data_IF_909944239382
#
_entry.id   IF_909944239382
#
_cell.length_a   1.000
_cell.length_b   1.000
_cell.length_c   1.000
_cell.angle_alpha   90.00
_cell.angle_beta   90.00
_cell.angle_gamma   90.00
#
_symmetry.space_group_name_H-M   'P 1'
#
loop_
_entity.id
_entity.type
_entity.pdbx_description
1 polymer ?
#
# COMPACT_ATOMS: atom_id res chain seq x y z
N UNK A 1 19.71 -8.94 15.50
CA UNK A 1 18.73 -7.87 13.99
C UNK A 1 17.34 -8.62 13.79
N UNK A 2 16.37 -7.54 14.18
CA UNK A 2 15.15 -7.81 14.22
C UNK A 2 14.01 -6.85 13.11
N UNK A 3 13.09 -7.48 12.87
CA UNK A 3 12.09 -6.75 12.49
C UNK A 3 10.94 -6.45 13.60
N UNK A 4 10.05 -5.27 13.68
CA UNK A 4 9.27 -4.87 13.97
C UNK A 4 7.58 -4.23 13.63
N UNK A 5 7.07 -4.44 14.29
CA UNK A 5 6.08 -3.71 13.32
C UNK A 5 5.02 -2.74 14.19
N UNK A 6 4.84 -1.49 13.16
CA UNK A 6 3.74 -0.13 13.60
C UNK A 6 2.64 -0.39 13.03
N UNK A 7 1.33 -0.21 13.71
CA UNK A 7 0.61 -0.66 13.21
C UNK A 7 -0.31 0.58 13.61
N UNK A 8 -1.04 1.07 12.40
CA UNK A 8 -2.18 2.87 12.51
C UNK A 8 -2.99 2.64 12.50
N UNK A 9 -4.10 3.32 12.64
CA UNK A 9 -3.58 4.57 14.09
C UNK A 9 -3.20 3.79 15.13
N UNK A 10 -3.28 2.51 15.93
CA UNK A 10 -3.20 2.04 16.88
C UNK A 10 -1.90 2.57 17.54
N UNK A 11 -0.64 2.57 16.97
CA UNK A 11 0.34 3.40 17.44
C UNK A 11 0.48 4.31 17.53
N UNK A 12 -0.06 5.04 16.76
CA UNK A 12 0.22 6.71 16.02
C UNK A 12 1.42 6.82 15.41
N UNK A 13 1.87 7.86 15.15
CA UNK A 13 3.24 8.20 14.40
C UNK A 13 4.41 8.56 14.78
N UNK A 14 4.52 8.62 16.36
CA UNK A 14 5.11 8.75 17.27
C UNK A 14 6.53 7.75 17.08
N UNK A 15 6.24 6.31 16.53
CA UNK A 15 7.49 5.69 16.41
C UNK A 15 8.33 5.97 15.21
N UNK A 16 7.71 6.48 14.34
CA UNK A 16 8.44 7.50 12.90
C UNK A 16 9.69 8.16 13.28
N UNK A 17 8.42 9.28 14.08
CA UNK A 17 8.76 10.60 14.84
C UNK A 17 10.23 10.41 15.74
N UNK A 18 10.09 9.56 16.57
CA UNK A 18 10.98 9.01 17.16
C UNK A 18 12.48 8.50 16.89
N UNK A 19 12.08 7.55 15.39
CA UNK A 19 13.10 7.31 14.79
C UNK A 19 13.89 8.45 14.29
N UNK A 20 13.18 9.45 13.38
CA UNK A 20 13.24 10.50 12.83
C UNK A 20 14.99 11.63 13.96
N UNK A 21 13.93 11.69 15.28
CA UNK A 21 14.62 12.20 15.86
C UNK A 21 16.16 11.69 16.62
N UNK A 22 15.82 10.17 16.56
CA UNK A 22 17.25 9.74 16.82
C UNK A 22 18.24 9.39 16.04
N UNK A 23 17.95 9.97 14.65
CA UNK A 23 18.95 9.87 13.71
C UNK A 23 20.00 11.03 13.72
N UNK A 24 21.79 10.59 13.67
CA UNK A 24 22.58 11.07 13.49
C UNK A 24 23.29 11.14 12.73
N UNK A 25 23.45 10.54 11.55
CA UNK A 25 24.20 10.93 10.10
C UNK A 25 23.35 10.98 9.12
N UNK A 26 22.60 10.13 8.86
CA UNK A 26 21.60 10.40 7.58
C UNK A 26 19.88 9.66 7.40
N UNK A 27 19.40 10.42 6.57
CA UNK A 27 17.81 9.77 6.07
C UNK A 27 17.72 10.10 5.05
N UNK A 28 17.34 9.06 4.01
CA UNK A 28 16.84 9.18 2.77
C UNK A 28 15.57 8.55 2.92
N UNK A 29 14.62 9.59 2.72
CA UNK A 29 13.18 9.35 2.35
C UNK A 29 13.13 9.64 0.55
N UNK A 30 11.63 8.18 0.41
CA UNK A 30 11.26 7.94 -0.72
C UNK A 30 9.66 8.08 -0.28
N UNK A 31 8.82 8.91 -0.49
CA UNK A 31 7.74 8.89 -0.53
C UNK A 31 6.66 9.30 -1.46
N UNK A 32 5.57 8.90 -1.85
CA UNK A 32 4.48 9.03 -2.46
C UNK A 32 3.70 10.61 -1.94
N UNK A 33 2.94 10.51 -1.28
CA UNK A 33 2.30 11.99 0.10
C UNK A 33 3.26 11.67 0.50
N UNK A 34 4.09 13.48 0.97
CA UNK A 34 3.93 14.26 1.81
C UNK A 34 3.68 14.89 2.58
N UNK A 35 2.62 15.54 3.81
CA UNK A 35 1.94 16.81 3.50
C UNK A 35 1.85 16.58 5.22
N UNK A 36 2.21 15.70 6.28
CA UNK A 36 2.09 15.54 8.16
C UNK A 36 2.76 17.16 8.30
N UNK A 37 2.36 18.12 8.96
CA UNK A 37 3.19 18.85 9.60
C UNK A 37 4.34 18.07 10.66
N UNK A 38 4.08 17.39 11.26
CA UNK A 38 4.52 16.95 12.04
C UNK A 38 5.83 15.94 11.96
N UNK A 39 6.19 15.31 10.87
CA UNK A 39 7.06 14.60 9.85
C UNK A 39 7.94 15.40 9.52
N UNK A 40 7.24 16.99 8.69
CA UNK A 40 7.93 17.95 8.12
C UNK A 40 8.85 18.46 9.29
N UNK A 41 7.91 19.16 10.15
CA UNK A 41 9.16 19.52 11.26
C UNK A 41 10.33 18.76 11.88
N UNK A 42 9.88 17.05 12.45
CA UNK A 42 10.61 16.73 12.74
C UNK A 42 12.12 16.25 11.20
N UNK A 43 11.45 16.30 10.26
CA UNK A 43 13.10 15.92 9.28
C UNK A 43 13.32 17.13 9.16
N UNK A 44 13.02 18.55 9.71
CA UNK A 44 14.04 19.69 9.32
C UNK A 44 14.77 19.76 10.33
N UNK A 45 13.95 19.75 11.81
CA UNK A 45 15.27 19.43 13.31
C UNK A 45 16.22 18.42 13.20
N UNK A 46 15.73 16.92 12.27
CA UNK A 46 17.12 16.48 11.96
C UNK A 46 18.27 16.96 10.80
N UNK A 47 17.56 17.72 10.12
CA UNK A 47 18.81 18.11 9.36
C UNK A 47 19.36 19.56 10.10
N UNK A 48 18.65 20.58 10.62
CA UNK A 48 19.08 21.91 12.18
C UNK A 48 20.45 20.69 12.81
N UNK A 49 20.21 19.30 13.28
CA UNK A 49 21.14 19.04 13.98
C UNK A 49 22.34 18.32 12.74
N UNK A 50 22.51 18.80 11.40
CA UNK A 50 23.37 18.18 10.88
C UNK A 50 23.23 16.81 10.31
N UNK A 51 22.62 16.20 10.12
CA UNK A 51 21.79 15.13 9.52
C UNK A 51 21.63 15.34 7.85
N UNK A 52 22.38 14.03 7.40
CA UNK A 52 22.16 14.72 5.42
C UNK A 52 20.49 13.77 5.15
N UNK A 53 19.93 14.65 5.16
CA UNK A 53 18.92 14.34 4.67
C UNK A 53 18.26 14.33 2.95
N UNK A 54 17.95 13.28 2.55
CA UNK A 54 18.04 13.02 1.17
C UNK A 54 16.43 12.67 0.70
N UNK A 55 15.64 13.32 0.29
CA UNK A 55 14.08 13.18 -0.13
C UNK A 55 13.92 13.17 -1.40
N UNK A 56 13.19 12.26 -2.00
CA UNK A 56 12.59 11.60 -2.90
C UNK A 56 11.08 11.67 -3.53
N UNK A 57 10.34 12.88 -4.12
CA UNK A 57 9.05 12.76 -3.69
C UNK A 57 8.30 12.44 -5.30
N UNK A 58 7.11 11.94 -4.99
CA UNK A 58 6.49 11.68 -6.36
C UNK A 58 6.33 13.32 -7.11
N UNK A 59 6.31 13.64 -8.08
CA UNK A 59 6.17 15.04 -8.88
C UNK A 59 4.52 15.55 -8.92
N UNK A 60 3.70 14.52 -9.17
CA UNK A 60 2.09 14.10 -9.24
C UNK A 60 1.60 13.65 -9.30
N UNK A 61 0.29 13.12 -9.23
CA UNK A 61 -0.38 12.03 -9.66
C UNK A 61 -0.92 12.20 -11.04
N UNK A 62 -1.59 11.05 -11.32
CA UNK A 62 -1.74 10.81 -12.83
C UNK A 62 -2.84 12.06 -13.37
N UNK A 63 -3.56 12.64 -12.39
CA UNK A 63 -4.42 13.21 -12.35
C UNK A 63 -4.33 14.88 -12.58
N UNK A 64 -2.46 15.38 -12.60
CA UNK A 64 -1.98 16.43 -12.22
C UNK A 64 -1.61 17.27 -10.90
N UNK A 65 -2.53 16.19 -9.67
CA UNK A 65 -2.17 17.06 -8.35
C UNK A 65 -1.26 16.76 -7.94
N UNK A 66 -0.10 18.23 -7.23
CA UNK A 66 1.17 18.17 -6.76
C UNK A 66 0.75 18.29 -5.70
N UNK A 67 0.34 17.55 -4.69
CA UNK A 67 0.31 17.72 -3.28
C UNK A 67 1.19 17.27 -2.65
N UNK A 68 2.57 17.25 -3.02
CA UNK A 68 4.00 17.18 -2.65
C UNK A 68 4.42 19.05 -2.70
N UNK A 69 3.75 20.01 -3.32
CA UNK A 69 4.48 21.19 -3.83
C UNK A 69 4.63 21.93 -2.43
N UNK A 70 3.52 21.93 -1.31
CA UNK A 70 4.09 22.99 -0.26
C UNK A 70 4.74 22.38 0.53
N UNK A 71 4.95 20.97 0.51
CA UNK A 71 5.89 20.16 1.16
C UNK A 71 7.42 20.53 0.98
N UNK A 72 7.34 20.32 -0.49
CA UNK A 72 8.71 20.44 -1.34
C UNK A 72 9.26 21.89 -1.38
N UNK A 73 8.54 22.87 -1.18
CA UNK A 73 8.68 24.45 -1.07
C UNK A 73 9.23 24.42 0.48
N UNK A 74 8.97 24.05 1.58
CA UNK A 74 9.49 24.00 3.10
C UNK A 74 10.75 23.80 3.41
N UNK A 75 10.91 22.44 2.32
CA UNK A 75 11.93 21.07 2.88
C UNK A 75 12.85 21.86 1.99
N UNK A 76 13.10 22.10 0.75
CA UNK A 76 13.45 23.46 0.00
C UNK A 76 14.58 24.61 0.64
N UNK A 77 13.37 25.17 1.17
CA UNK A 77 13.43 26.55 2.17
C UNK A 77 14.21 26.41 3.37
N UNK A 78 14.25 25.53 3.42
CA UNK A 78 15.24 24.73 4.92
C UNK A 78 16.42 23.87 4.48
N UNK A 79 16.83 23.98 3.15
CA UNK A 79 18.41 23.82 2.58
C UNK A 79 18.55 22.19 2.24
N UNK A 80 16.91 21.34 2.65
CA UNK A 80 16.97 20.11 2.76
C UNK A 80 17.02 19.42 0.89
N UNK A 81 18.08 18.96 0.12
CA UNK A 81 17.95 18.11 -0.97
C UNK A 81 16.53 17.18 -1.21
N UNK A 82 15.90 17.76 -2.20
CA UNK A 82 14.56 17.29 -2.60
C UNK A 82 14.72 17.39 -4.33
N UNK A 83 14.33 15.86 -4.30
CA UNK A 83 14.61 15.75 -5.83
C UNK A 83 12.80 14.72 -6.29
N UNK A 84 12.56 14.61 -7.62
CA UNK A 84 11.39 13.96 -8.31
C UNK A 84 11.80 12.89 -8.31
N UNK A 85 11.32 11.83 -7.82
CA UNK A 85 11.41 10.13 -8.00
C UNK A 85 11.33 10.18 -9.60
N UNK A 86 12.46 9.07 -9.48
CA UNK A 86 12.45 8.71 -10.99
C UNK A 86 11.53 8.59 -12.14
N UNK A 87 11.79 9.28 -13.23
CA UNK A 87 10.63 9.26 -14.68
C UNK A 87 10.82 8.08 -15.36
N UNK A 88 11.68 7.18 -14.90
CA UNK A 88 11.48 5.66 -15.65
C UNK A 88 10.15 4.89 -15.24
N UNK A 89 9.67 5.04 -14.01
CA UNK A 89 8.30 5.03 -13.66
C UNK A 89 6.86 5.56 -14.04
N UNK A 90 5.86 5.66 -14.13
CA UNK A 90 4.51 6.08 -13.94
C UNK A 90 4.73 7.10 -13.08
N UNK A 91 4.96 6.23 -11.84
CA UNK A 91 5.06 7.17 -10.60
C UNK A 91 5.70 6.16 -9.52
N UNK A 92 6.40 7.08 -8.82
CA UNK A 92 7.07 6.12 -7.30
C UNK A 92 6.00 6.24 -5.87
N UNK A 93 5.15 5.22 -5.79
CA UNK A 93 4.11 4.70 -4.97
C UNK A 93 4.68 4.15 -3.78
N UNK A 94 6.60 3.72 -3.72
CA UNK A 94 7.26 3.19 -2.56
C UNK A 94 7.01 4.57 -1.51
N UNK A 95 6.91 3.84 -0.16
CA UNK A 95 6.88 4.80 1.13
C UNK A 95 8.03 3.88 1.77
N UNK A 96 9.12 4.79 1.95
CA UNK A 96 10.28 3.67 2.46
C UNK A 96 11.40 5.35 3.15
N UNK A 97 12.09 4.81 3.92
CA UNK A 97 13.31 5.39 4.71
C UNK A 97 13.77 4.60 5.41
N UNK A 98 15.39 5.19 4.95
CA UNK A 98 16.75 4.50 5.69
C UNK A 98 17.17 5.24 6.63
N UNK A 99 17.58 4.87 7.95
CA UNK A 99 18.13 5.97 9.12
C UNK A 99 19.73 5.38 8.96
N UNK A 100 20.57 6.06 9.14
CA UNK A 100 22.20 5.87 9.43
C UNK A 100 22.84 4.82 8.63
N UNK A 101 21.82 4.53 7.65
CA UNK A 101 21.98 2.87 7.02
C UNK A 101 22.09 1.80 7.66
N UNK A 102 21.42 1.94 8.99
CA UNK A 102 21.20 0.48 10.01
C UNK A 102 19.78 0.41 10.28
N UNK A 103 18.93 1.03 10.06
CA UNK A 103 17.42 0.63 10.52
C UNK A 103 16.67 1.54 8.76
N UNK A 104 15.59 0.69 8.28
CA UNK A 104 14.65 0.93 7.48
C UNK A 104 13.53 1.05 7.65
N UNK A 105 12.10 1.36 7.10
CA UNK A 105 11.20 1.32 7.11
C UNK A 105 10.63 0.94 5.62
N UNK A 106 9.54 0.32 5.70
CA UNK A 106 8.73 -0.63 4.45
C UNK A 106 7.65 0.09 4.49
N UNK A 107 6.78 0.71 4.12
CA UNK A 107 5.56 1.22 4.38
C UNK A 107 4.53 1.35 3.53
N UNK A 108 3.10 0.80 4.23
CA UNK A 108 2.03 1.03 3.36
C UNK A 108 1.39 2.45 3.71
N UNK A 109 1.63 3.30 4.19
CA UNK A 109 1.23 4.69 4.67
C UNK A 109 2.01 6.34 4.21
N UNK A 110 0.99 6.81 3.22
CA UNK A 110 1.95 8.00 2.78
C UNK A 110 2.07 8.97 4.16
N UNK A 111 2.85 9.68 3.98
CA UNK A 111 3.39 10.48 5.54
C UNK A 111 1.77 11.83 5.41
N UNK A 112 0.90 11.52 5.64
CA UNK A 112 -0.52 12.47 5.53
C UNK A 112 -0.91 12.00 6.74
N UNK A 113 -1.58 13.76 7.68
CA UNK A 113 -2.29 12.92 9.08
C UNK A 113 -3.13 12.35 8.84
N UNK A 114 -3.64 11.94 7.81
CA UNK A 114 -4.77 11.33 7.43
C UNK A 114 -4.19 9.84 8.13
N UNK A 115 -3.49 9.19 7.48
CA UNK A 115 -2.91 8.13 7.34
C UNK A 115 -2.15 7.42 8.78
N UNK A 116 -1.75 8.56 9.51
CA UNK A 116 -1.48 8.46 10.76
C UNK A 116 -2.14 8.45 12.46
N UNK A 117 -3.20 8.51 11.10
CA UNK A 117 -4.59 8.90 12.62
C UNK A 117 -5.90 8.02 12.18
N UNK A 118 -6.38 8.00 11.53
CA UNK A 118 -7.70 7.42 10.90
C UNK A 118 -7.54 6.45 9.83
N UNK A 119 -6.69 6.13 9.06
CA UNK A 119 -6.26 4.58 8.42
C UNK A 119 -5.92 3.32 8.83
N UNK A 120 -5.96 2.31 8.69
CA UNK A 120 -5.74 1.16 8.83
C UNK A 120 -4.18 1.04 7.94
N UNK A 121 -2.81 0.92 8.18
CA UNK A 121 -1.53 0.79 7.63
C UNK A 121 -0.64 0.12 8.57
N UNK A 122 0.57 -0.02 7.91
CA UNK A 122 1.46 -0.82 8.64
C UNK A 122 2.90 -0.53 7.82
N UNK A 123 3.78 -0.28 8.99
CA UNK A 123 4.80 0.25 8.66
C UNK A 123 5.71 -1.18 9.49
N UNK A 124 6.63 -2.23 8.56
CA UNK A 124 7.39 -2.84 8.96
C UNK A 124 8.94 -2.41 9.06
N UNK A 125 9.83 -2.51 10.05
CA UNK A 125 10.91 -1.61 10.92
C UNK A 125 12.00 -2.47 10.49
N UNK A 126 12.76 -3.00 9.81
CA UNK A 126 14.01 -4.00 9.28
C UNK A 126 15.51 -3.19 10.33
N UNK A 127 16.12 -3.73 11.15
CA UNK A 127 17.71 -3.76 11.17
C UNK A 127 18.71 -4.73 10.90
N UNK A 128 18.14 -5.82 9.55
CA UNK A 128 18.19 -6.55 8.73
C UNK A 128 19.34 -5.91 7.74
N UNK A 129 21.09 -6.03 7.86
CA UNK A 129 21.85 -5.42 7.09
C UNK A 129 21.49 -5.37 5.90
N UNK A 130 21.07 -6.62 5.26
CA UNK A 130 21.14 -7.07 3.57
C UNK A 130 19.52 -6.37 3.25
N UNK A 131 18.70 -5.84 4.25
CA UNK A 131 17.18 -5.26 3.11
C UNK A 131 17.75 -3.71 3.91
N UNK A 132 18.32 -3.38 5.02
CA UNK A 132 18.76 -2.14 5.24
C UNK A 132 19.40 -1.50 3.65
N UNK A 133 20.15 -2.34 3.31
CA UNK A 133 21.60 -1.96 2.38
C UNK A 133 21.14 -1.90 0.84
N UNK A 134 20.22 -3.20 0.65
CA UNK A 134 19.23 -2.92 -0.57
C UNK A 134 18.40 -2.33 -0.88
N UNK A 135 17.53 -1.62 0.21
CA UNK A 135 16.78 -0.21 0.30
C UNK A 135 17.53 0.93 -0.09
N UNK A 136 18.90 1.17 0.75
CA UNK A 136 19.41 2.52 0.58
C UNK A 136 20.36 2.03 -1.36
N UNK A 137 20.63 1.27 -1.94
CA UNK A 137 21.44 0.60 -2.73
C UNK A 137 20.00 1.22 -4.16
N UNK A 138 18.85 0.86 -3.88
CA UNK A 138 17.39 1.55 -4.62
C UNK A 138 17.09 2.53 -4.33
N UNK A 139 17.55 2.89 -3.42
CA UNK A 139 17.68 5.08 -2.58
C UNK A 139 18.21 5.47 -4.07
N UNK A 140 19.37 5.22 -3.81
CA UNK A 140 20.91 5.42 -4.33
C UNK A 140 21.08 5.47 -5.98
N UNK A 141 20.29 4.53 -6.67
CA UNK A 141 20.15 4.39 -7.73
C UNK A 141 19.21 5.01 -8.44
N UNK A 142 17.98 5.10 -7.50
CA UNK A 142 16.83 6.22 -8.46
C UNK A 142 17.66 7.15 -8.03
N UNK A 143 17.88 7.68 -7.38
CA UNK A 143 18.42 8.96 -6.93
C UNK A 143 19.30 9.78 -8.22
N UNK A 144 20.18 8.79 -8.96
CA UNK A 144 21.30 9.42 -9.65
C UNK A 144 20.88 8.58 -10.77
N UNK A 145 19.19 8.14 -11.11
CA UNK A 145 18.46 7.72 -12.80
C UNK A 145 19.35 6.61 -13.02
N UNK A 146 20.23 5.86 -12.14
CA UNK A 146 20.87 4.72 -12.29
C UNK A 146 19.83 3.15 -12.58
N UNK A 147 20.34 2.06 -13.53
CA UNK A 147 19.86 0.74 -12.99
C UNK A 147 19.83 0.46 -11.88
N UNK A 148 18.67 -0.34 -10.89
CA UNK A 148 18.36 -0.61 -9.57
C UNK A 148 18.26 -2.60 -10.46
N UNK A 149 19.14 -3.37 -9.85
CA UNK A 149 18.58 -4.78 -10.07
C UNK A 149 18.38 -5.18 -8.24
N UNK A 150 17.25 -5.54 -8.33
CA UNK A 150 16.63 -6.35 -6.87
C UNK A 150 17.47 -7.18 -6.51
N UNK A 151 17.76 -7.36 -4.95
CA UNK A 151 18.87 -8.50 -4.20
C UNK A 151 17.46 -9.72 -4.14
N UNK A 152 17.93 -10.72 -3.33
CA UNK A 152 17.88 -11.84 -2.85
C UNK A 152 17.58 -11.96 -1.74
N UNK A 153 16.67 -10.90 -1.33
CA UNK A 153 16.40 -10.79 0.33
C UNK A 153 15.24 -11.12 0.23
N UNK A 154 14.32 -10.73 1.21
CA UNK A 154 12.73 -10.76 1.55
C UNK A 154 12.17 -9.66 1.06
N UNK A 155 12.28 -8.82 0.63
CA UNK A 155 12.29 -7.70 0.03
C UNK A 155 11.76 -7.66 -1.11
N UNK A 156 10.53 -7.01 -1.64
CA UNK A 156 9.85 -7.24 -2.98
C UNK A 156 9.66 -6.05 -3.82
N UNK A 157 10.13 -5.96 -5.21
CA UNK A 157 10.00 -4.70 -5.87
C UNK A 157 9.12 -4.52 -6.89
N UNK A 158 8.29 -3.88 -7.72
CA UNK A 158 7.67 -3.69 -8.78
C UNK A 158 8.58 -2.70 -9.78
N UNK A 159 8.98 -2.31 -10.51
CA UNK A 159 8.73 -3.53 -11.48
C UNK A 159 9.80 -4.51 -11.61
N UNK A 160 9.17 -5.82 -11.50
CA UNK A 160 10.58 -7.14 -11.06
C UNK A 160 9.69 -8.18 -10.54
N UNK A 161 9.93 -8.56 -9.30
CA UNK A 161 9.65 -9.37 -8.43
C UNK A 161 8.09 -9.62 -7.88
N UNK A 162 7.64 -8.42 -8.07
CA UNK A 162 6.44 -8.62 -6.97
C UNK A 162 5.11 -9.35 -6.98
N UNK A 163 4.57 -9.33 -8.60
CA UNK A 163 3.55 -10.80 -8.87
C UNK A 163 3.69 -12.11 -8.53
N UNK A 164 5.04 -12.28 -8.91
CA UNK A 164 5.32 -13.89 -8.57
C UNK A 164 5.60 -13.85 -7.36
N UNK A 165 5.75 -13.13 -6.47
CA UNK A 165 6.37 -13.28 -5.15
C UNK A 165 5.21 -12.90 -4.30
N UNK A 166 4.17 -12.62 -4.76
CA UNK A 166 2.70 -12.40 -4.24
C UNK A 166 2.19 -13.86 -4.60
N UNK A 167 1.94 -14.18 -5.63
CA UNK A 167 1.35 -15.45 -6.31
C UNK A 167 1.98 -16.71 -5.26
N UNK A 168 3.91 -16.64 -5.77
CA UNK A 168 4.51 -17.81 -4.28
C UNK A 168 3.33 -17.48 -3.31
N UNK A 169 3.24 -16.64 -2.12
CA UNK A 169 2.81 -16.70 -1.25
C UNK A 169 1.64 -16.99 -0.40
N UNK A 170 0.38 -16.73 -1.65
CA UNK A 170 -0.84 -16.96 -1.97
C UNK A 170 -0.56 -18.78 -2.02
N UNK A 171 -0.16 -19.09 -3.57
CA UNK A 171 -0.24 -20.42 -3.88
C UNK A 171 0.01 -21.30 -2.54
N UNK A 172 1.06 -20.80 -1.61
CA UNK A 172 1.81 -21.81 -0.89
C UNK A 172 1.20 -22.01 0.54
N UNK A 173 -0.46 -20.96 0.77
CA UNK A 173 -0.90 -21.17 1.65
C UNK A 173 -2.31 -22.55 2.02
N UNK A 174 -1.92 -23.55 3.03
CA UNK A 174 -2.66 -24.74 3.05
C UNK A 174 -3.91 -24.28 3.94
N UNK A 175 -3.80 -23.37 4.74
CA UNK A 175 -5.25 -22.83 5.95
C UNK A 175 -5.73 -21.83 5.22
N UNK A 176 -5.43 -20.74 5.42
CA UNK A 176 -5.93 -19.67 5.68
C UNK A 176 -5.03 -18.58 4.86
N UNK A 177 -6.05 -17.56 4.12
CA UNK A 177 -5.21 -15.99 3.66
C UNK A 177 -5.90 -14.99 4.39
N UNK A 178 -5.40 -14.12 4.66
CA UNK A 178 -5.78 -12.73 5.09
C UNK A 178 -5.43 -11.50 4.49
N UNK A 179 -6.27 -10.85 3.89
CA UNK A 179 -5.94 -9.41 2.95
C UNK A 179 -6.49 -8.31 3.10
N UNK A 180 -5.75 -7.36 3.38
CA UNK A 180 -6.15 -6.01 3.34
C UNK A 180 -5.35 -5.14 2.41
N UNK A 181 -6.39 -4.52 1.48
CA UNK A 181 -5.93 -3.97 0.73
C UNK A 181 -6.92 -3.13 -0.11
N UNK A 182 -6.28 -1.88 -0.52
CA UNK A 182 -7.62 -0.65 -1.72
C UNK A 182 -8.40 -1.15 -2.58
N UNK A 183 -7.12 -2.47 -3.30
CA UNK A 183 -7.58 -2.42 -4.80
C UNK A 183 -7.56 -4.13 -5.45
N UNK A 184 -8.55 -4.68 -5.90
CA UNK A 184 -8.66 -6.06 -6.28
C UNK A 184 -8.70 -6.08 -7.65
N UNK A 185 -7.69 -5.76 -8.37
CA UNK A 185 -7.63 -5.55 -9.74
C UNK A 185 -6.69 -6.35 -10.44
N UNK A 186 -5.88 -6.90 -10.36
CA UNK A 186 -5.14 -7.80 -10.66
C UNK A 186 -5.35 -8.76 -11.29
N UNK A 187 -5.27 -9.70 -12.32
CA UNK A 187 -6.08 -11.08 -12.90
C UNK A 187 -5.36 -11.73 -12.43
N UNK A 188 -4.15 -11.73 -12.60
CA UNK A 188 -3.04 -13.10 -12.15
C UNK A 188 -2.99 -13.23 -10.39
N UNK A 189 -3.26 -11.71 -10.08
CA UNK A 189 -3.37 -12.36 -8.61
C UNK A 189 -5.02 -12.60 -7.72
N UNK A 190 -6.16 -12.37 -8.44
CA UNK A 190 -7.27 -12.68 -8.41
C UNK A 190 -7.21 -14.50 -9.04
N UNK A 191 -6.68 -14.90 -10.09
CA UNK A 191 -6.39 -15.88 -10.10
C UNK A 191 -6.28 -16.95 -8.90
N UNK A 192 -4.53 -16.70 -8.81
CA UNK A 192 -4.10 -17.20 -7.88
C UNK A 192 -4.91 -17.69 -6.28
N UNK A 193 -5.50 -16.36 -5.85
CA UNK A 193 -6.96 -16.11 -4.67
C UNK A 193 -7.94 -17.13 -5.03
N UNK A 194 -8.51 -17.48 -6.06
CA UNK A 194 -9.69 -17.96 -6.71
C UNK A 194 -9.09 -19.64 -7.02
N UNK A 195 -7.82 -20.54 -7.11
CA UNK A 195 -7.37 -21.62 -7.07
C UNK A 195 -6.86 -21.74 -5.38
N UNK A 196 -6.20 -20.29 -4.49
CA UNK A 196 -6.28 -20.67 -3.17
C UNK A 196 -7.76 -21.07 -2.57
N UNK A 197 -8.63 -20.75 -2.64
CA UNK A 197 -10.09 -21.06 -2.58
C UNK A 197 -10.60 -22.31 -3.24
N UNK A 198 -10.23 -23.19 -4.35
CA UNK A 198 -10.56 -23.90 -4.71
C UNK A 198 -9.89 -25.25 -4.06
N UNK A 199 -8.44 -25.18 -3.69
CA UNK A 199 -8.07 -25.49 -2.70
C UNK A 199 -8.55 -25.68 -1.09
N UNK A 200 -9.60 -24.84 -1.38
CA UNK A 200 -10.55 -25.52 0.63
C UNK A 200 -9.67 -24.12 1.61
N UNK A 201 -8.71 -23.12 0.55
CA UNK A 201 -8.08 -22.54 2.04
C UNK A 201 -8.75 -21.30 2.05
N UNK A 202 -9.46 -20.80 3.19
CA UNK A 202 -9.97 -19.55 4.00
C UNK A 202 -9.48 -18.54 3.61
N UNK A 203 -10.15 -17.93 2.89
CA UNK A 203 -9.98 -16.49 2.75
C UNK A 203 -10.78 -15.03 2.90
N UNK A 204 -10.03 -14.50 3.67
CA UNK A 204 -10.51 -12.77 4.53
C UNK A 204 -10.35 -11.98 3.80
N UNK A 205 -11.14 -11.60 3.12
CA UNK A 205 -10.95 -10.36 1.97
C UNK A 205 -11.77 -9.03 2.47
N UNK A 206 -10.46 -7.86 3.39
CA UNK A 206 -10.81 -6.52 3.80
C UNK A 206 -10.76 -5.58 2.46
N UNK A 207 -11.29 -4.70 2.09
CA UNK A 207 -11.32 -3.94 0.91
C UNK A 207 -12.22 -2.49 1.29
N UNK A 208 -11.16 -1.73 0.65
CA UNK A 208 -11.71 -0.46 0.62
C UNK A 208 -13.02 -0.18 -0.29
N UNK A 209 -14.28 0.28 0.49
CA UNK A 209 -15.29 0.54 -1.02
C UNK A 209 -15.25 0.96 -2.41
N UNK A 210 -15.82 0.36 -3.02
CA UNK A 210 -15.86 0.87 -4.64
C UNK A 210 -16.11 2.38 -4.92
N UNK A 211 -16.99 2.59 -4.52
CA UNK A 211 -18.09 3.77 -4.70
C UNK A 211 -16.59 5.14 -4.20
N UNK A 212 -15.97 4.94 -3.54
CA UNK A 212 -15.04 5.96 -3.37
C UNK A 212 -13.97 5.79 -4.44
N UNK A 213 -13.59 5.42 -5.46
CA UNK A 213 -13.31 5.33 -6.51
C UNK A 213 -13.43 6.53 -7.31
N UNK A 214 -13.10 6.75 -8.17
CA UNK A 214 -13.41 7.60 -9.64
C UNK A 214 -14.16 7.06 -10.49
N UNK A 215 -15.50 7.39 -10.59
CA UNK A 215 -16.27 6.77 -12.08
C UNK A 215 -15.59 5.71 -12.74
N UNK A 216 -14.90 6.21 -13.52
CA UNK A 216 -14.00 5.20 -14.40
C UNK A 216 -13.25 3.88 -13.92
N UNK A 217 -13.20 4.10 -12.38
CA UNK A 217 -12.37 3.41 -11.44
C UNK A 217 -12.87 2.51 -10.83
N UNK A 218 -14.53 2.71 -11.21
CA UNK A 218 -15.43 2.04 -10.23
C UNK A 218 -15.53 0.41 -10.94
N UNK A 219 -16.19 0.56 -12.07
CA UNK A 219 -16.36 -1.31 -12.92
C UNK A 219 -15.23 -1.98 -12.60
N UNK A 220 -13.82 -1.29 -12.66
CA UNK A 220 -12.56 -2.01 -12.39
C UNK A 220 -12.16 -2.67 -10.69
N UNK A 221 -12.91 -1.62 -9.87
CA UNK A 221 -12.48 -1.85 -8.97
C UNK A 221 -13.91 -3.22 -8.09
N UNK A 222 -15.10 -2.73 -8.83
CA UNK A 222 -15.99 -3.78 -8.68
C UNK A 222 -16.08 -5.44 -8.87
N UNK A 223 -15.77 -5.35 -10.20
CA UNK A 223 -15.21 -6.63 -10.99
C UNK A 223 -14.50 -8.00 -10.56
N UNK A 224 -13.06 -7.38 -9.74
CA UNK A 224 -12.26 -8.37 -9.16
C UNK A 224 -12.87 -8.67 -7.79
N UNK A 225 -13.77 -7.64 -7.12
CA UNK A 225 -14.32 -8.07 -5.17
C UNK A 225 -15.07 -9.11 -6.11
N UNK A 226 -16.07 -8.69 -6.91
CA UNK A 226 -17.04 -9.85 -7.23
C UNK A 226 -17.32 -11.30 -7.75
N UNK A 227 -15.97 -11.13 -8.82
CA UNK A 227 -14.85 -12.64 -9.25
C UNK A 227 -14.56 -13.18 -7.84
N UNK A 228 -13.93 -12.40 -7.22
CA UNK A 228 -13.86 -13.55 -5.38
C UNK A 228 -14.93 -13.71 -4.84
N UNK A 229 -16.38 -13.05 -4.53
CA UNK A 229 -17.61 -13.26 -3.74
C UNK A 229 -18.67 -14.12 -4.62
N UNK A 230 -18.27 -14.06 -6.19
CA UNK A 230 -18.90 -15.41 -7.21
C UNK A 230 -18.23 -16.62 -6.23
N UNK A 231 -17.20 -16.96 -6.53
CA UNK A 231 -16.76 -18.09 -6.03
C UNK A 231 -16.36 -18.35 -4.07
N UNK A 232 -17.70 -17.83 -3.99
CA UNK A 232 -17.54 -17.93 -1.97
C UNK A 232 -17.12 -17.07 -1.42
N UNK A 233 -16.29 -16.07 -1.68
CA UNK A 233 -14.70 -15.43 -0.89
C UNK A 233 -15.62 -14.41 0.01
N UNK A 234 -15.40 -14.10 1.55
CA UNK A 234 -16.21 -13.20 2.25
C UNK A 234 -15.60 -12.07 1.93
N UNK A 235 -15.58 -10.49 1.43
CA UNK A 235 -15.53 -9.76 1.72
C UNK A 235 -15.88 -8.48 2.07
N UNK A 236 -15.17 -8.04 3.23
CA UNK A 236 -16.00 -7.11 4.14
C UNK A 236 -14.94 -5.82 3.72
N UNK A 237 -15.80 -4.52 4.40
CA UNK A 237 -15.45 -3.10 4.81
C UNK A 237 -15.21 -2.77 5.85
N UNK A 238 -13.86 -2.03 6.50
CA UNK A 238 -14.29 -1.59 7.87
C UNK A 238 -14.84 -0.59 8.16
N UNK A 239 -15.44 -0.32 9.06
CA UNK A 239 -16.48 0.55 9.71
C UNK A 239 -15.80 1.77 9.78
N UNK A 240 -15.23 2.12 11.38
CA UNK A 240 -15.03 3.13 11.88
C UNK A 240 -13.31 3.48 11.49
N UNK A 241 -12.40 2.63 10.70
CA UNK A 241 -10.93 3.23 10.23
C UNK A 241 -11.01 2.97 8.55
N UNK A 242 -10.61 3.92 7.89
CA UNK A 242 -10.09 3.76 6.26
C UNK A 242 -9.43 2.80 6.10
N UNK A 243 -9.25 1.79 5.29
CA UNK A 243 -8.51 0.93 4.42
C UNK A 243 -7.79 1.43 3.21
N UNK A 244 -6.44 1.63 4.44
CA UNK A 244 -5.34 1.84 3.09
C UNK A 244 -3.92 0.98 2.83
N UNK A 245 -4.61 0.02 3.74
CA UNK A 245 -3.19 -1.10 3.86
C UNK A 245 -3.12 -1.83 2.57
N UNK A 246 -1.83 -2.40 2.36
CA UNK A 246 -1.58 -3.49 1.71
C UNK A 246 -0.64 -4.51 2.27
N UNK A 247 -1.65 -5.74 2.62
CA UNK A 247 -1.38 -6.50 3.28
C UNK A 247 -2.07 -8.30 3.01
N UNK A 248 -1.12 -8.95 2.49
CA UNK A 248 -1.26 -10.99 2.81
C UNK A 248 -0.59 -11.09 3.60
N UNK A 249 -1.31 -11.87 4.91
CA UNK A 249 -1.23 -13.17 5.74
C UNK A 249 -1.42 -14.53 5.02
N UNK A 250 -0.56 -15.22 5.29
CA UNK A 250 -0.24 -16.31 5.11
C UNK A 250 -0.67 -17.79 5.97
N UNK A 251 -1.35 -18.11 6.56
CA UNK A 251 -2.04 -19.80 7.50
C UNK A 251 -0.84 -19.17 8.98
N UNK A 252 -1.12 -17.49 9.01
CA UNK A 252 -0.40 -16.83 10.52
C UNK A 252 0.84 -17.11 10.61
N UNK A 253 1.86 -17.63 9.58
CA UNK A 253 3.13 -17.93 9.71
C UNK A 253 4.03 -17.20 8.70
N UNK A 254 3.47 -16.31 7.29
CA UNK A 254 4.08 -15.61 6.32
C UNK A 254 3.11 -14.35 6.08
N UNK A 255 4.06 -13.09 6.20
CA UNK A 255 3.07 -11.79 5.79
C UNK A 255 3.83 -11.08 4.58
N UNK A 256 3.17 -10.60 4.20
CA UNK A 256 4.16 -9.06 2.80
C UNK A 256 3.41 -8.24 3.03
N UNK A 257 3.88 -7.08 3.40
CA UNK A 257 3.32 -5.76 3.68
C UNK A 257 4.30 -4.82 2.79
N UNK A 258 3.40 -3.73 2.43
CA UNK A 258 3.97 -2.66 1.59
C UNK A 258 3.19 -2.04 1.24
N UNK A 259 3.75 -1.25 -0.13
CA UNK A 259 3.15 -0.29 -0.57
C UNK A 259 2.16 -0.76 -2.09
N UNK A 260 2.23 -1.77 -2.36
CA UNK A 260 1.70 -2.80 -3.19
C UNK A 260 0.24 -2.98 -3.43
N UNK A 261 -0.61 -2.38 -4.20
CA UNK A 261 -2.07 -2.11 -4.10
C UNK A 261 -2.16 -3.35 -6.18
N UNK A 262 -2.81 -4.66 -5.51
CA UNK A 262 -3.47 -5.62 -6.13
C UNK A 262 -4.31 -5.01 -7.45
N UNK A 263 -3.09 -4.55 -7.90
CA UNK A 263 -3.64 -3.84 -9.70
C UNK A 263 -2.81 -3.68 -10.41
N UNK A 264 -2.86 -4.26 -11.93
CA UNK A 264 -1.93 -4.27 -12.81
C UNK A 264 -1.01 -2.65 -12.78
N UNK A 265 -1.02 -1.97 -12.56
CA UNK A 265 -0.47 -0.51 -12.70
C UNK A 265 0.93 -0.53 -11.48
N UNK A 266 0.67 -0.89 -10.46
CA UNK A 266 1.50 -1.55 -9.45
C UNK A 266 2.97 -2.64 -9.72
N UNK A 267 2.29 -3.58 -10.40
CA UNK A 267 3.58 -4.63 -11.29
C UNK A 267 4.10 -3.85 -11.66
N UNK A 268 3.26 -3.41 -13.09
CA UNK A 268 3.93 -3.29 -14.54
C UNK A 268 4.68 -1.93 -14.72
N UNK A 269 4.27 -0.71 -14.21
CA UNK A 269 4.75 0.71 -14.33
C UNK A 269 4.78 1.44 -13.24
N UNK A 270 5.11 0.98 -12.02
CA UNK A 270 5.09 2.10 -10.92
C UNK A 270 6.19 1.32 -9.96
N UNK A 271 7.33 1.78 -9.44
CA UNK A 271 7.91 1.79 -8.57
C UNK A 271 7.24 1.75 -6.83
N UNK A 272 7.14 0.77 -6.88
CA UNK A 272 6.53 -0.15 -5.34
C UNK A 272 8.00 -1.01 -4.56
N UNK A 273 7.37 -1.10 -3.15
CA UNK A 273 8.50 -1.91 -2.33
C UNK A 273 7.14 -2.58 -1.39
N UNK A 274 7.58 -3.68 -1.00
CA UNK A 274 7.04 -4.33 0.19
C UNK A 274 8.13 -5.80 0.84
N UNK A 275 7.78 -5.89 1.88
CA UNK A 275 8.62 -6.93 2.71
C UNK A 275 7.46 -7.61 3.22
N UNK A 276 8.61 -9.22 2.56
CA UNK A 276 7.98 -10.78 3.44
C UNK A 276 8.17 -10.70 4.62
N UNK A 277 7.80 -11.16 5.65
CA UNK A 277 8.31 -11.33 6.64
C UNK A 277 7.60 -12.24 7.77
N UNK A 278 8.43 -13.39 8.54
CA UNK A 278 7.89 -14.74 9.03
C UNK A 278 8.78 -14.02 10.94
N UNK A 279 8.42 -13.22 11.45
CA UNK A 279 9.22 -12.92 12.95
C UNK A 279 8.22 -12.97 13.58
N UNK A 280 7.75 -14.36 14.50
CA UNK A 280 6.75 -14.66 15.08
C UNK A 280 5.81 -13.46 16.64
N UNK A 281 6.44 -12.48 16.69
CA UNK A 281 6.06 -11.46 17.27
C UNK A 281 5.07 -10.28 16.46
N UNK A 282 5.97 -10.18 15.27
CA UNK A 282 5.43 -9.73 14.12
C UNK A 282 4.07 -10.04 13.58
N UNK A 283 4.33 -11.32 13.19
CA UNK A 283 3.19 -12.19 12.86
C UNK A 283 1.84 -12.43 14.01
N UNK A 284 2.13 -12.11 15.08
CA UNK A 284 1.07 -12.72 15.92
C UNK A 284 0.27 -11.31 15.88
N UNK A 285 1.29 -9.77 15.97
CA UNK A 285 0.67 -8.47 16.06
C UNK A 285 -0.42 -8.23 15.08
N UNK A 286 0.02 -8.51 13.48
CA UNK A 286 -0.72 -8.95 12.38
C UNK A 286 -1.93 -9.56 12.41
N UNK A 287 -1.81 -11.07 13.17
CA UNK A 287 -3.26 -11.70 13.17
C UNK A 287 -3.84 -11.00 14.09
N UNK A 288 -3.88 -10.74 14.95
CA UNK A 288 -4.13 -9.82 16.14
C UNK A 288 -5.10 -8.70 15.79
N UNK A 289 -4.27 -7.71 15.20
CA UNK A 289 -5.26 -6.66 14.34
C UNK A 289 -6.24 -6.78 12.87
N UNK A 290 -5.94 -7.69 12.34
CA UNK A 290 -6.51 -8.20 11.31
C UNK A 290 -7.88 -9.29 11.97
N UNK A 291 -7.81 -9.94 12.92
CA UNK A 291 -8.67 -10.65 13.54
C UNK A 291 -9.56 -9.20 14.43
N UNK A 292 -9.36 -8.38 14.60
CA UNK A 292 -10.04 -7.12 15.32
C UNK A 292 -10.84 -6.20 14.18
N UNK A 293 -10.00 -6.15 13.63
CA UNK A 293 -10.60 -5.59 12.24
C UNK A 293 -11.83 -6.23 11.56
N UNK A 294 -11.59 -7.79 11.41
CA UNK A 294 -12.90 -8.65 10.71
C UNK A 294 -13.83 -8.62 11.90
N UNK A 295 -13.64 -8.25 13.14
CA UNK A 295 -14.91 -8.47 14.13
C UNK A 295 -15.48 -7.22 14.01
N UNK A 296 -14.80 -5.69 13.68
CA UNK A 296 -15.66 -4.28 13.85
C UNK A 296 -15.53 -4.34 12.13
N UNK A 297 -15.93 -5.06 11.18
CA UNK A 297 -16.04 -5.01 9.50
C UNK A 297 -17.56 -5.89 9.13
N UNK A 298 -17.75 -5.26 8.16
CA UNK A 298 -18.92 -5.35 7.63
C UNK A 298 -18.90 -6.32 6.21
N UNK A 299 -19.67 -7.18 5.62
CA UNK A 299 -19.75 -7.36 4.41
C UNK A 299 -20.33 -6.22 3.78
N UNK A 300 -19.33 -6.14 2.26
CA UNK A 300 -19.24 -5.31 1.24
C UNK A 300 -20.50 -5.48 0.37
N UNK A 301 -21.17 -4.71 0.54
CA UNK A 301 -22.53 -4.84 -0.56
C UNK A 301 -21.60 -4.65 -2.23
N UNK A 302 -21.75 -5.49 -2.84
CA UNK A 302 -21.16 -5.38 -3.96
C UNK A 302 -22.13 -5.69 -5.19
N UNK A 303 -23.53 -6.03 -4.68
CA UNK A 303 -24.79 -6.13 -5.67
C UNK A 303 -24.71 -4.56 -6.39
N UNK A 304 -25.68 -5.06 -7.84
CA UNK A 304 -25.68 -4.01 -8.37
C UNK A 304 -26.34 -2.38 -8.19
N UNK A 305 -27.39 -2.75 -6.64
CA UNK A 305 -27.47 -1.56 -6.14
C UNK A 305 -27.29 -0.85 -5.27
N UNK A 306 -26.41 -1.62 -4.48
CA UNK A 306 -25.02 -0.63 -3.54
C UNK A 306 -24.12 0.22 -4.72
N UNK A 307 -23.55 -0.24 -5.36
CA UNK A 307 -22.37 0.42 -6.20
C UNK A 307 -23.46 1.90 -6.92
N UNK A 308 -24.62 1.06 -7.20
CA UNK A 308 -25.35 2.07 -7.78
C UNK A 308 -26.14 3.31 -6.65
N UNK A 309 -26.46 2.63 -5.89
CA UNK A 309 -27.50 3.80 -4.95
C UNK A 309 -26.40 4.97 -4.44
N UNK A 310 -24.97 4.59 -4.35
CA UNK A 310 -23.74 5.68 -3.98
C UNK A 310 -23.55 6.05 -5.19
N UNK A 311 -23.25 6.05 -6.62
CA UNK A 311 -23.12 6.54 -7.43
C UNK A 311 -24.06 7.28 -7.85
N UNK A 312 -25.95 7.35 -7.62
CA UNK A 312 -26.65 7.98 -7.71
C UNK A 312 -26.29 9.45 -6.68
N UNK A 313 -25.87 9.30 -5.68
CA UNK A 313 -25.48 10.63 -5.23
C UNK A 313 -24.75 11.80 -5.70
N UNK A 314 -23.70 11.59 -6.35
CA UNK A 314 -23.05 11.64 -7.21
C UNK A 314 -23.91 12.14 -8.30
N UNK A 315 -24.15 11.74 -9.30
CA UNK A 315 -25.07 12.04 -10.39
C UNK A 315 -26.44 11.27 -10.54
N UNK A 316 -27.27 11.55 -10.66
CA UNK A 316 -28.67 11.64 -10.46
C UNK A 316 -28.88 10.74 -11.99
N UNK A 317 -28.28 10.97 -12.96
CA UNK A 317 -28.74 10.69 -15.08
C UNK A 317 -28.12 8.67 -14.59
N UNK A 318 -27.08 8.27 -13.70
CA UNK A 318 -26.81 7.24 -13.97
C UNK A 318 -27.55 6.36 -14.08
N UNK A 319 -28.61 6.53 -13.88
CA UNK A 319 -29.34 5.10 -14.16
C UNK A 319 -29.83 5.31 -15.29
N UNK A 320 -29.99 6.00 -16.62
CA UNK A 320 -30.50 6.38 -17.87
C UNK A 320 -29.39 5.52 -18.99
N UNK A 321 -27.73 5.89 -18.47
CA UNK A 321 -27.17 5.09 -19.33
C UNK A 321 -26.88 3.41 -19.07
N UNK A 322 -27.20 3.00 -18.20
CA UNK A 322 -26.77 1.51 -17.18
C UNK A 322 -28.25 0.64 -17.99
N UNK A 323 -29.51 1.76 -17.69
CA UNK A 323 -30.30 0.78 -18.26
C UNK A 323 -30.17 0.55 -19.74
N UNK A 324 -29.78 1.01 -20.35
CA UNK A 324 -29.67 0.96 -21.78
C UNK A 324 -28.43 0.19 -22.17
N UNK A 325 -27.36 -0.05 -21.47
CA UNK A 325 -26.03 -1.45 -21.49
C UNK A 325 -27.15 -2.71 -20.86
N UNK A 326 -27.77 -2.76 -20.38
CA UNK A 326 -28.55 -4.09 -19.87
C UNK A 326 -29.53 -4.18 -21.10
N UNK A 327 -30.17 -3.63 -21.61
CA UNK A 327 -31.47 -4.09 -22.14
C UNK A 327 -30.81 -3.77 -24.02
N UNK A 328 -29.49 -4.32 -24.26
CA UNK A 328 -29.07 -4.57 -25.55
C UNK A 328 -28.72 -6.19 -25.52
N UNK A 329 -28.35 -6.95 -24.37
CA UNK A 329 -27.96 -8.03 -24.32
C UNK A 329 -29.03 -9.17 -23.98
N UNK A 330 -30.40 -8.63 -23.84
CA UNK A 330 -31.51 -9.27 -24.21
C UNK A 330 -32.24 -9.57 -25.43
N UNK A 331 -31.69 -8.81 -26.24
CA UNK A 331 -33.07 -8.67 -27.78
C UNK A 331 -32.28 -9.76 -29.09
N UNK A 332 -31.09 -10.42 -28.81
CA UNK A 332 -30.50 -11.51 -29.55
C UNK A 332 -30.56 -13.02 -29.39
N UNK A 333 -31.72 -13.09 -28.98
CA UNK A 333 -31.67 -14.62 -29.03
C UNK A 333 -32.93 -15.27 -29.78
#
# INVERSE_FOLDING_TARGET
MSRSIIVLPDDSGKPILDAIAAAKKSIRIKMFVFSDPSLLEAVQDAHKRGVDVRIMLNPARRDGQEENADCRQALTAAGIKVIDSNPAFDLTHEKSMVIDDSTAFVQSLNWETENLTTTRDYAIVTSHKHEVDEIAQCFDADWNRDKFDAGNTHLIWCIGNGRQRLGQLIDSATHSLWLQNERYQDPVILEHLIRAHSRGVKIHVMARPPHKLKKDKLIEGVSGLRSLQDVGVKIHKLEHIKLHAKLILADNARAIIGSINLAPGSFDSRRELAIQVDDPEVIRRIHKTLKEDWANSHPLDLSDEGPFAELKKYDPNVKEDLAISAGKHHKDK
#
